data_IF_235004965016
#
_entry.id   IF_235004965016
#
_cell.length_a   1.000
_cell.length_b   1.000
_cell.length_c   1.000
_cell.angle_alpha   90.00
_cell.angle_beta   90.00
_cell.angle_gamma   90.00
#
_symmetry.space_group_name_H-M   'P 1'
#
loop_
_entity.id
_entity.type
_entity.pdbx_description
1 polymer ?
#
# COMPACT_ATOMS: atom_id res chain seq x y z
N UNK A 1 11.86 -9.71 22.13
CA UNK A 1 12.01 -8.51 22.18
C UNK A 1 10.94 -7.94 22.44
N UNK A 2 10.93 -6.67 23.51
CA UNK A 2 9.83 -5.95 23.83
C UNK A 2 8.49 -5.38 22.75
N UNK A 3 7.34 -5.42 23.43
CA UNK A 3 6.24 -5.08 22.65
C UNK A 3 6.15 -3.48 21.92
N UNK A 4 7.09 -2.68 22.32
CA UNK A 4 7.32 -1.97 21.62
C UNK A 4 8.34 -1.89 20.51
N UNK A 5 9.26 -3.11 20.81
CA UNK A 5 10.51 -2.89 19.79
C UNK A 5 9.58 -4.11 18.40
N UNK A 6 8.31 -4.72 18.82
CA UNK A 6 7.68 -5.18 17.71
C UNK A 6 6.65 -4.34 16.85
N UNK A 7 6.15 -3.52 18.06
CA UNK A 7 5.60 -2.19 17.13
C UNK A 7 6.03 -1.33 16.17
N UNK A 8 7.57 -0.60 16.76
CA UNK A 8 8.34 -0.41 15.62
C UNK A 8 8.98 -1.05 14.60
N UNK A 9 9.21 -2.29 14.64
CA UNK A 9 8.84 -3.48 13.57
C UNK A 9 8.21 -3.51 12.37
N UNK A 10 6.86 -3.22 12.80
CA UNK A 10 5.59 -3.29 12.11
C UNK A 10 5.57 -1.88 11.49
N UNK A 11 5.86 -0.78 12.03
CA UNK A 11 5.69 0.84 11.19
C UNK A 11 6.71 0.75 10.40
N UNK A 12 7.91 0.29 10.27
CA UNK A 12 9.07 0.13 9.45
C UNK A 12 8.93 -0.93 8.45
N UNK A 13 8.42 -2.27 8.66
CA UNK A 13 7.25 -2.98 7.47
C UNK A 13 6.35 -2.17 6.53
N UNK A 14 5.35 -1.22 7.53
CA UNK A 14 4.21 -0.34 6.94
C UNK A 14 5.12 0.56 6.01
N UNK A 15 6.13 1.37 6.67
CA UNK A 15 6.53 2.35 5.76
C UNK A 15 7.24 1.66 4.09
N UNK A 16 7.87 0.97 4.04
CA UNK A 16 8.40 -0.20 3.12
C UNK A 16 7.14 -0.37 1.63
N UNK A 17 6.26 -1.28 2.65
CA UNK A 17 4.90 -1.52 1.60
C UNK A 17 4.47 0.18 0.82
N UNK A 18 4.32 1.14 1.87
CA UNK A 18 3.22 1.96 1.02
C UNK A 18 3.98 3.01 0.62
N UNK A 19 5.80 2.79 0.42
CA UNK A 19 6.35 3.16 -0.77
C UNK A 19 6.06 2.30 -1.83
N UNK A 20 6.21 1.42 -1.93
CA UNK A 20 5.57 -0.41 -2.97
C UNK A 20 4.47 0.22 -2.91
N UNK A 21 3.19 0.09 -2.54
CA UNK A 21 1.79 0.88 -3.25
C UNK A 21 1.85 1.96 -3.78
N UNK A 22 2.56 3.00 -3.39
CA UNK A 22 2.91 4.02 -4.08
C UNK A 22 3.17 4.27 -5.62
N UNK A 23 4.35 3.18 -5.57
CA UNK A 23 5.13 2.75 -6.93
C UNK A 23 4.43 2.47 -7.94
N UNK A 24 3.60 1.41 -7.39
CA UNK A 24 2.46 0.45 -8.08
C UNK A 24 1.35 1.05 -8.93
N UNK A 25 1.05 2.44 -7.82
CA UNK A 25 -0.69 3.17 -8.47
C UNK A 25 0.53 4.12 -9.04
N UNK A 26 1.67 4.82 -9.27
CA UNK A 26 2.39 5.34 -10.13
C UNK A 26 2.48 4.75 -11.51
N UNK A 27 3.11 3.44 -11.48
CA UNK A 27 3.23 3.16 -12.67
C UNK A 27 1.66 2.51 -13.60
N UNK A 28 0.74 2.25 -12.64
CA UNK A 28 -0.48 1.88 -13.07
C UNK A 28 -0.93 3.34 -13.77
N UNK A 29 -0.69 4.43 -13.53
CA UNK A 29 -1.28 5.63 -13.83
C UNK A 29 -0.26 5.48 -15.48
N UNK A 30 0.68 5.80 -15.55
CA UNK A 30 1.53 5.51 -16.53
C UNK A 30 1.31 5.11 -17.65
N UNK A 31 0.97 3.81 -17.36
CA UNK A 31 0.10 2.87 -18.15
C UNK A 31 -1.51 3.12 -18.80
N UNK A 32 -1.84 4.05 -17.74
CA UNK A 32 -3.46 4.21 -17.92
C UNK A 32 -3.93 5.11 -19.41
N UNK A 33 -4.45 4.81 -19.97
CA UNK A 33 -4.89 5.41 -21.30
C UNK A 33 -6.61 6.32 -21.21
N UNK A 34 -7.21 5.90 -20.14
CA UNK A 34 -8.49 6.73 -19.98
C UNK A 34 -7.69 7.51 -18.73
N UNK A 35 -8.13 9.37 -19.08
CA UNK A 35 -7.89 10.41 -18.11
C UNK A 35 -8.42 9.91 -16.83
N UNK A 36 -9.62 9.27 -16.38
CA UNK A 36 -10.54 9.30 -15.20
C UNK A 36 -9.65 8.12 -14.32
N UNK A 37 -9.25 6.85 -15.10
CA UNK A 37 -8.06 5.88 -14.05
C UNK A 37 -6.61 6.83 -14.10
N UNK A 38 -6.41 7.32 -14.68
CA UNK A 38 -4.95 8.09 -14.82
C UNK A 38 -5.31 8.98 -13.59
N UNK A 39 -5.90 10.09 -13.29
CA UNK A 39 -6.00 10.73 -12.01
C UNK A 39 -6.27 10.15 -10.74
N UNK A 40 -7.21 8.88 -10.93
CA UNK A 40 -7.70 7.93 -9.55
C UNK A 40 -6.19 7.14 -9.26
N UNK A 41 -5.54 6.74 -10.54
CA UNK A 41 -4.40 6.07 -9.71
C UNK A 41 -3.08 7.17 -9.41
N UNK A 42 -3.08 8.32 -10.02
CA UNK A 42 -2.17 9.70 -8.92
C UNK A 42 -2.82 10.04 -7.50
N UNK A 43 -4.06 10.27 -7.76
CA UNK A 43 -4.52 10.66 -6.50
C UNK A 43 -4.30 9.17 -5.10
N UNK A 44 -4.48 7.83 -5.78
CA UNK A 44 -3.87 6.84 -4.60
C UNK A 44 -2.58 6.93 -4.31
N UNK A 45 -1.63 7.14 -5.44
CA UNK A 45 -0.59 7.82 -5.12
C UNK A 45 0.35 8.41 -4.29
N UNK A 46 -0.62 9.64 -4.49
CA UNK A 46 -0.40 10.77 -3.75
C UNK A 46 -0.71 10.40 -2.14
N UNK A 47 -2.19 10.13 -1.84
CA UNK A 47 -2.74 9.37 -0.67
C UNK A 47 -1.59 8.02 -0.02
N UNK A 48 -0.86 7.17 -0.41
CA UNK A 48 0.14 6.30 -0.05
C UNK A 48 1.28 6.74 0.52
N UNK A 49 1.75 8.49 -0.28
CA UNK A 49 2.19 9.08 0.14
C UNK A 49 1.96 10.01 1.69
N UNK A 50 1.26 10.24 1.24
CA UNK A 50 0.60 10.89 2.76
C UNK A 50 0.40 9.89 3.93
N UNK A 51 0.18 8.88 3.72
CA UNK A 51 -0.06 8.16 4.50
C UNK A 51 1.29 7.67 5.41
N UNK A 52 1.95 7.80 4.35
CA UNK A 52 3.95 7.36 4.70
C UNK A 52 4.10 8.53 5.95
N UNK A 53 4.18 9.81 5.21
CA UNK A 53 4.72 11.09 6.65
C UNK A 53 4.01 10.57 7.65
N UNK A 54 2.32 10.15 7.97
CA UNK A 54 1.79 9.73 8.94
C UNK A 54 2.38 8.71 9.79
N UNK A 55 2.90 7.48 9.40
CA UNK A 55 3.19 6.49 9.65
C UNK A 55 5.08 7.30 10.44
N UNK A 56 5.44 8.19 9.35
CA UNK A 56 7.21 8.14 9.78
C UNK A 56 7.48 8.79 11.09
N UNK A 57 5.86 10.24 11.58
CA UNK A 57 5.75 10.91 11.90
C UNK A 57 6.13 9.86 14.12
N UNK A 58 4.95 9.23 13.71
CA UNK A 58 4.91 7.99 15.11
C UNK A 58 5.78 7.46 15.51
N UNK A 59 6.39 6.79 14.18
CA UNK A 59 8.05 6.47 14.34
C UNK A 59 9.16 7.79 15.17
N UNK A 60 9.32 8.96 14.65
CA UNK A 60 9.52 9.91 15.35
C UNK A 60 9.46 10.05 16.64
N UNK A 61 7.68 9.90 16.87
CA UNK A 61 7.13 10.33 18.42
C UNK A 61 7.91 9.29 19.21
N UNK A 62 8.04 7.90 18.57
CA UNK A 62 8.85 6.78 19.22
C UNK A 62 10.56 6.76 19.89
N UNK A 63 10.95 7.94 19.37
CA UNK A 63 12.12 8.25 19.76
C UNK A 63 13.40 7.71 18.33
N UNK A 64 12.48 6.93 17.14
CA UNK A 64 13.16 6.77 16.12
C UNK A 64 13.67 7.80 15.40
N UNK A 65 14.97 7.97 14.57
CA UNK A 65 15.59 9.16 14.14
C UNK A 65 15.49 8.98 12.78
N UNK A 66 15.10 9.56 11.53
CA UNK A 66 14.50 9.16 10.36
C UNK A 66 16.31 8.24 9.66
N UNK A 67 17.20 8.46 10.67
CA UNK A 67 18.68 7.98 9.74
C UNK A 67 18.57 6.51 10.55
N UNK A 68 18.08 6.20 11.46
CA UNK A 68 17.89 4.55 12.02
C UNK A 68 16.75 3.92 11.33
N UNK A 69 15.77 4.31 10.81
CA UNK A 69 14.84 3.64 10.13
C UNK A 69 15.40 2.83 8.86
N UNK A 70 15.35 1.31 8.91
CA UNK A 70 15.12 0.01 7.80
C UNK A 70 14.81 0.57 6.88
N UNK A 71 13.54 1.79 6.82
CA UNK A 71 13.19 2.10 5.41
C UNK A 71 13.67 2.24 4.52
N UNK A 72 15.25 3.17 4.86
CA UNK A 72 15.66 4.02 4.33
C UNK A 72 17.15 3.13 3.57
N UNK A 73 17.02 1.66 4.30
CA UNK A 73 17.74 0.74 3.80
C UNK A 73 17.20 -0.10 2.68
N UNK A 74 16.36 0.51 2.04
CA UNK A 74 15.37 -0.33 0.89
C UNK A 74 15.77 -1.56 0.48
N UNK A 75 15.36 -2.43 1.10
CA UNK A 75 15.90 -3.99 0.59
C UNK A 75 14.72 -4.33 -0.69
N UNK A 76 15.16 -3.80 -1.86
CA UNK A 76 14.28 -3.62 -3.23
C UNK A 76 14.10 -5.22 -3.78
N UNK A 77 15.68 -6.24 -3.20
CA UNK A 77 15.44 -7.28 -3.73
C UNK A 77 14.39 -8.17 -2.86
N UNK A 78 14.49 -8.09 -1.74
CA UNK A 78 13.44 -8.64 -0.89
C UNK A 78 11.94 -8.64 -1.38
N UNK A 79 12.12 -7.69 -1.58
CA UNK A 79 10.21 -7.48 -2.19
C UNK A 79 9.97 -7.62 -3.80
N UNK A 80 10.80 -7.53 -4.50
CA UNK A 80 11.06 -8.13 -5.65
C UNK A 80 10.78 -9.65 -5.51
N UNK A 81 11.71 -10.68 -4.97
CA UNK A 81 11.26 -11.74 -4.48
C UNK A 81 10.03 -11.96 -4.53
N UNK A 82 9.17 -11.43 -3.53
CA UNK A 82 7.66 -11.70 -3.24
C UNK A 82 6.54 -11.28 -4.76
N UNK A 83 7.45 -10.45 -5.26
CA UNK A 83 6.39 -9.70 -6.42
C UNK A 83 6.48 -10.59 -7.79
N UNK A 84 7.16 -11.96 -7.71
CA UNK A 84 7.71 -12.64 -8.66
C UNK A 84 6.98 -13.02 -8.99
N UNK A 85 6.12 -14.04 -8.46
CA UNK A 85 4.66 -14.73 -8.91
C UNK A 85 3.58 -13.45 -9.18
N UNK A 86 3.25 -12.01 -9.09
CA UNK A 86 2.32 -11.44 -9.85
C UNK A 86 3.40 -10.79 -11.07
N UNK A 87 4.40 -11.18 -11.31
CA UNK A 87 4.77 -10.48 -12.42
C UNK A 87 4.24 -10.52 -13.75
N UNK A 88 3.16 -11.47 -13.86
CA UNK A 88 2.38 -11.83 -15.09
C UNK A 88 0.66 -11.12 -14.42
N UNK A 89 0.66 -10.51 -13.52
CA UNK A 89 -0.42 -10.20 -13.36
C UNK A 89 -0.58 -8.41 -13.44
N UNK A 90 -1.76 -7.73 -14.19
CA UNK A 90 -2.03 -6.74 -14.55
C UNK A 90 -1.58 -5.53 -13.39
N UNK A 91 -1.46 -4.36 -14.15
CA UNK A 91 -1.50 -2.74 -13.30
C UNK A 91 -2.60 -2.83 -11.94
N UNK A 92 -3.32 -3.08 -12.98
CA UNK A 92 -5.14 -3.11 -11.53
C UNK A 92 -4.48 -4.10 -10.18
N UNK A 93 -4.25 -5.37 -10.62
CA UNK A 93 -4.41 -6.53 -9.76
C UNK A 93 -3.03 -6.07 -8.53
N UNK A 94 -1.80 -6.10 -9.46
CA UNK A 94 -0.96 -5.47 -8.54
C UNK A 94 -1.05 -4.09 -7.15
N UNK A 95 -1.54 -2.96 -7.69
CA UNK A 95 -2.51 -1.92 -6.57
C UNK A 95 -3.09 -2.85 -5.99
N UNK A 96 -3.86 -3.52 -6.29
CA UNK A 96 -5.16 -4.15 -5.47
C UNK A 96 -4.02 -5.36 -4.39
N UNK A 97 -3.27 -5.85 -4.93
CA UNK A 97 -2.55 -6.76 -3.94
C UNK A 97 -1.75 -6.39 -2.91
N UNK A 98 -0.97 -4.93 -3.72
CA UNK A 98 -0.25 -4.04 -3.09
C UNK A 98 -0.87 -3.47 -1.31
N UNK A 99 -2.34 -3.28 -1.51
CA UNK A 99 -2.92 -2.51 -0.48
C UNK A 99 -3.70 -3.69 -0.07
N UNK A 100 -4.24 -4.96 -0.12
CA UNK A 100 -4.46 -6.24 0.52
C UNK A 100 -3.30 -6.12 1.49
N UNK A 101 -1.78 -6.63 1.21
CA UNK A 101 -0.64 -6.20 1.85
C UNK A 101 -0.78 -5.38 2.89
N UNK A 102 -1.01 -3.89 2.80
CA UNK A 102 -0.79 -3.24 3.45
C UNK A 102 -2.47 -3.20 4.68
N UNK A 103 -2.93 -3.63 4.68
CA UNK A 103 -4.47 -3.91 5.42
C UNK A 103 -3.75 -5.39 6.24
N UNK A 104 -3.13 -6.06 5.82
CA UNK A 104 -2.94 -7.65 6.70
C UNK A 104 -2.10 -6.62 7.71
N UNK A 105 -0.69 -5.80 7.10
CA UNK A 105 0.10 -5.27 8.34
C UNK A 105 -0.29 -4.19 9.25
N UNK A 106 -1.09 -3.20 8.68
CA UNK A 106 -2.87 -2.76 9.95
C UNK A 106 -3.11 -3.31 10.91
N UNK A 107 -3.62 -4.81 10.16
CA UNK A 107 -4.42 -5.23 10.99
C UNK A 107 -3.22 -5.65 12.47
N UNK A 108 -2.10 -6.44 11.98
CA UNK A 108 -0.85 -6.83 13.17
C UNK A 108 -0.39 -5.28 14.03
N UNK A 109 -0.65 -4.17 13.30
CA UNK A 109 -0.52 -3.47 13.99
C UNK A 109 -1.28 -2.79 14.98
N UNK A 110 -2.79 -3.18 14.80
CA UNK A 110 -3.89 -2.83 15.45
C UNK A 110 -4.17 -3.87 16.99
N UNK A 111 -3.41 -4.94 16.14
CA UNK A 111 -3.01 -6.34 18.15
C UNK A 111 -2.11 -5.98 18.57
N UNK A 112 -1.27 -5.34 18.49
CA UNK A 112 0.13 -4.73 19.04
C UNK A 112 -0.14 -3.33 19.43
N UNK A 113 -1.31 -2.63 19.85
CA UNK A 113 -1.08 -1.41 19.66
C UNK A 113 -2.59 -1.24 20.84
N UNK A 114 -2.37 -1.14 22.51
CA UNK A 114 -3.28 -0.40 23.27
C UNK A 114 -4.01 0.90 23.25
N UNK A 115 -3.68 1.46 22.15
CA UNK A 115 -3.80 3.01 21.76
C UNK A 115 -5.14 3.18 20.71
N UNK A 116 -6.50 3.57 21.14
CA UNK A 116 -7.29 3.62 19.54
C UNK A 116 -6.88 3.72 18.51
N UNK A 117 -6.40 3.57 17.63
CA UNK A 117 -6.84 3.75 15.86
C UNK A 117 -6.37 5.34 15.69
N UNK A 118 -4.82 5.58 15.51
CA UNK A 118 -4.25 7.09 14.26
C UNK A 118 -4.41 6.47 13.29
N UNK A 119 -4.75 4.98 12.57
CA UNK A 119 -4.55 4.93 11.07
C UNK A 119 -5.73 4.22 10.97
N UNK A 120 -6.78 4.32 11.16
CA UNK A 120 -7.90 3.58 10.68
C UNK A 120 -8.83 4.30 9.97
N UNK A 121 -8.47 5.70 9.34
CA UNK A 121 -8.84 6.18 8.12
C UNK A 121 -7.77 6.13 7.06
N UNK A 122 -6.45 5.29 7.43
CA UNK A 122 -6.01 4.58 6.32
C UNK A 122 -6.79 3.55 5.74
N UNK A 123 -7.23 2.85 6.82
CA UNK A 123 -7.46 1.72 6.24
C UNK A 123 -9.21 1.31 5.38
N UNK A 124 -9.70 2.64 5.65
CA UNK A 124 -10.85 2.17 4.70
C UNK A 124 -10.74 3.54 3.58
N UNK A 125 -9.50 4.30 3.27
CA UNK A 125 -9.42 4.34 2.02
C UNK A 125 -8.66 3.39 1.31
N UNK A 126 -7.90 2.66 1.85
CA UNK A 126 -7.22 1.19 1.19
C UNK A 126 -8.28 0.58 0.88
N UNK A 127 -9.68 0.18 1.58
CA UNK A 127 -10.88 -0.85 1.53
C UNK A 127 -11.21 0.01 0.37
N UNK A 128 -11.89 1.06 0.26
CA UNK A 128 -12.33 1.98 -1.24
C UNK A 128 -11.68 2.07 -2.43
N UNK A 129 -10.02 1.74 -2.77
CA UNK A 129 -9.44 1.95 -3.57
C UNK A 129 -9.56 0.62 -3.88
N UNK A 130 -9.27 -0.30 -3.46
CA UNK A 130 -9.50 -2.12 -3.75
C UNK A 130 -10.94 -2.30 -4.09
N UNK A 131 -11.77 -1.40 -3.34
CA UNK A 131 -12.93 -2.01 -4.35
C UNK A 131 -13.69 -1.10 -5.54
N UNK A 132 -12.92 0.21 -5.67
CA UNK A 132 -12.78 0.62 -7.00
C UNK A 132 -12.03 0.06 -8.32
N UNK A 133 -10.77 -0.47 -7.77
CA UNK A 133 -9.78 -1.43 -8.65
C UNK A 133 -11.02 -2.79 -8.81
N UNK A 134 -11.76 -3.36 -8.16
CA UNK A 134 -12.05 -4.76 -8.17
C UNK A 134 -13.20 -4.55 -8.93
N UNK A 135 -14.00 -3.27 -8.52
CA UNK A 135 -15.14 -2.79 -10.01
C UNK A 135 -14.97 -2.93 -11.58
N UNK A 136 -13.44 -1.89 -11.37
CA UNK A 136 -13.22 -2.10 -12.74
C UNK A 136 -12.51 -3.00 -13.49
N UNK A 137 -11.90 -3.64 -12.80
CA UNK A 137 -11.61 -5.26 -13.32
C UNK A 137 -12.92 -6.37 -13.91
N UNK A 138 -13.47 -5.90 -12.76
CA UNK A 138 -15.28 -6.70 -13.26
C UNK A 138 -15.82 -6.59 -14.37
N UNK A 139 -15.83 -4.94 -14.82
CA UNK A 139 -16.68 -4.05 -15.76
C UNK A 139 -15.62 -4.69 -17.48
N UNK A 140 -14.71 -4.96 -17.04
CA UNK A 140 -13.55 -5.35 -17.86
C UNK A 140 -13.94 -6.84 -18.40
N UNK A 141 -13.97 -7.59 -17.60
CA UNK A 141 -14.18 -8.99 -17.66
C UNK A 141 -15.74 -9.50 -18.83
N UNK A 142 -16.32 -8.25 -18.08
CA UNK A 142 -18.10 -8.47 -18.47
C UNK A 142 -18.07 -8.00 -19.84
N UNK A 143 -16.90 -7.15 -20.62
CA UNK A 143 -16.89 -6.10 -21.98
C UNK A 143 -16.38 -7.39 -22.43
N UNK A 144 -15.75 -8.43 -22.42
CA UNK A 144 -14.97 -9.42 -23.34
C UNK A 144 -15.78 -10.49 -23.70
N UNK A 145 -17.42 -10.75 -22.63
CA UNK A 145 -17.77 -11.51 -22.90
C UNK A 145 -18.98 -11.25 -23.98
N UNK A 146 -18.99 -10.37 -24.52
CA UNK A 146 -20.47 -9.59 -24.84
C UNK A 146 -20.05 -8.97 -26.23
N UNK A 147 -19.25 -9.82 -27.27
CA UNK A 147 -19.17 -9.91 -28.48
C UNK A 147 -19.64 -11.58 -29.01
N UNK A 148 -20.61 -11.67 -29.32
CA UNK A 148 -21.39 -12.93 -30.22
C UNK A 148 -21.91 -11.95 -31.31
#
# INVERSE_FOLDING_TARGET
>A
MSRQNRYIAVLEKLLTHLKNSKLEYFKASDHAIHPEKKRFYNQQGLLRNRFFQDVLRELQQLGMSTDDLVVNRFNFDQLLISTIDTLKASAIEKCVHADETLLSIYAELEDLSDKNNSFKHHTTHLEGAISQNKEWVSTFGLKSSNSY
#
